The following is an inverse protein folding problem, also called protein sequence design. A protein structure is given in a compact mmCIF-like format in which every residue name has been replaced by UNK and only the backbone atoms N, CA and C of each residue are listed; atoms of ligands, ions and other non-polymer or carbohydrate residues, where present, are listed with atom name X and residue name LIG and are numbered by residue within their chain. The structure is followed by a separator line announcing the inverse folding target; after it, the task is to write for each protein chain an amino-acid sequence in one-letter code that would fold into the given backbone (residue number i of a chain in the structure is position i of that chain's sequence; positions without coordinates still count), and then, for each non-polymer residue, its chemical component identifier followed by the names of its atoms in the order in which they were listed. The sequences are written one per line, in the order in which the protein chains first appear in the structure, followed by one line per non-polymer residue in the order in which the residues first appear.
data_IF_540832960126
#
_entry.id   IF_540832960126
#
_cell.length_a   1.000
_cell.length_b   1.000
_cell.length_c   1.000
_cell.angle_alpha   90.00
_cell.angle_beta   90.00
_cell.angle_gamma   90.00
#
_symmetry.space_group_name_H-M   'P 1'
#
loop_
_entity.id
_entity.type
_entity.pdbx_description
1 polymer ?
#
# COMPACT_ATOMS: atom_id res chain seq x y z
N UNK A 1 -19.55 -0.69 22.46
CA UNK A 1 -20.27 -1.56 21.64
C UNK A 1 -19.13 -1.88 20.57
N UNK A 2 -18.94 -3.56 20.56
CA UNK A 2 -17.46 -3.63 19.91
C UNK A 2 -18.07 -3.58 18.02
N UNK A 3 -17.98 -2.93 17.47
CA UNK A 3 -18.60 -2.66 15.94
C UNK A 3 -17.79 -3.71 14.87
N UNK A 4 -17.87 -4.27 14.32
CA UNK A 4 -17.67 -5.49 13.82
C UNK A 4 -16.67 -4.99 12.36
N UNK A 5 -15.25 -5.19 12.78
CA UNK A 5 -14.59 -4.68 11.86
C UNK A 5 -14.99 -5.19 10.24
N UNK A 6 -14.72 -4.51 9.61
CA UNK A 6 -15.07 -4.43 8.37
C UNK A 6 -13.73 -5.02 7.51
N UNK A 7 -13.85 -6.29 6.47
CA UNK A 7 -13.08 -6.53 6.06
C UNK A 7 -12.84 -6.10 5.06
N UNK A 8 -11.19 -5.80 4.18
CA UNK A 8 -10.77 -4.78 2.85
C UNK A 8 -10.02 -5.78 2.60
N UNK A 9 -9.71 -5.52 0.60
CA UNK A 9 -8.35 -5.94 -0.12
C UNK A 9 -8.50 -4.66 -0.64
N UNK A 10 -6.73 -5.24 -0.75
CA UNK A 10 -6.28 -3.95 -1.60
C UNK A 10 -6.76 -4.15 -3.08
N UNK A 11 -7.51 -3.18 -3.37
CA UNK A 11 -8.24 -3.07 -4.79
C UNK A 11 -6.84 -2.66 -6.06
N UNK A 12 -6.30 -1.38 -5.55
CA UNK A 12 -5.22 -0.92 -6.74
C UNK A 12 -4.58 0.05 -5.62
N UNK A 13 -3.15 0.36 -6.24
CA UNK A 13 -2.32 1.42 -6.18
C UNK A 13 -2.78 2.57 -7.76
N UNK A 14 -2.94 3.40 -7.66
CA UNK A 14 -3.31 5.07 -8.33
C UNK A 14 -2.42 5.88 -8.01
N UNK A 15 -1.87 6.30 -9.76
CA UNK A 15 -1.34 8.05 -9.33
C UNK A 15 -2.21 8.79 -9.62
N UNK A 16 -2.70 9.76 -9.21
CA UNK A 16 -3.79 10.98 -9.77
C UNK A 16 -2.68 11.79 -11.01
N UNK A 17 -2.96 11.85 -11.89
CA UNK A 17 -2.45 12.47 -12.95
C UNK A 17 -1.88 14.24 -13.17
N UNK A 18 -3.01 14.73 -12.40
CA UNK A 18 -2.83 16.81 -12.27
C UNK A 18 -2.31 16.57 -11.31
N UNK A 19 -1.49 16.13 -9.52
CA UNK A 19 -1.09 16.04 -8.61
C UNK A 19 -0.21 15.32 -8.50
N UNK A 20 0.49 14.17 -9.17
CA UNK A 20 1.32 13.33 -8.76
C UNK A 20 1.10 12.47 -7.68
N UNK A 21 0.17 13.03 -6.77
CA UNK A 21 -0.13 12.34 -5.95
C UNK A 21 -0.58 10.78 -5.97
N UNK A 22 -0.45 9.68 -4.91
CA UNK A 22 -0.46 7.93 -4.90
C UNK A 22 -1.45 8.29 -3.78
N UNK A 23 -2.18 7.16 -4.55
CA UNK A 23 -3.54 6.80 -3.61
C UNK A 23 -3.51 4.86 -3.40
N UNK A 24 -3.67 4.51 -2.33
CA UNK A 24 -4.37 2.84 -2.18
C UNK A 24 -5.47 2.44 -2.09
N UNK A 25 -5.87 2.43 -2.88
CA UNK A 25 -7.37 2.14 -2.97
C UNK A 25 -7.83 0.58 -2.28
N UNK A 26 -8.39 0.80 -0.95
CA UNK A 26 -9.62 -0.40 -0.46
C UNK A 26 -10.50 -0.29 -0.83
N UNK A 27 -11.35 -2.06 -1.02
CA UNK A 27 -12.61 -2.14 -1.50
C UNK A 27 -13.12 -3.01 -0.45
N UNK A 28 -13.98 -2.59 0.18
CA UNK A 28 -14.69 -3.47 0.94
C UNK A 28 -15.10 -4.92 0.36
N UNK A 29 -15.16 -6.12 1.26
CA UNK A 29 -14.83 -7.79 0.40
C UNK A 29 -16.39 -7.80 0.26
N UNK A 30 -17.25 -7.50 0.91
CA UNK A 30 -18.62 -7.86 0.92
C UNK A 30 -19.56 -6.97 0.17
N UNK A 31 -19.08 -5.82 0.05
CA UNK A 31 -19.78 -4.71 -0.59
C UNK A 31 -19.19 -3.87 -1.89
N UNK A 32 -19.66 -2.96 -2.56
CA UNK A 32 -18.75 -1.91 -3.62
C UNK A 32 -19.01 -0.99 -2.76
N UNK A 33 -17.52 -0.76 -1.50
CA UNK A 33 -17.35 0.41 -0.81
C UNK A 33 -16.21 0.47 -0.70
N UNK A 34 -15.23 1.49 -1.34
CA UNK A 34 -14.25 1.65 -1.28
C UNK A 34 -13.51 2.98 -0.49
N UNK A 35 -12.51 2.57 0.07
CA UNK A 35 -11.61 3.60 1.01
C UNK A 35 -10.58 4.13 0.55
N UNK A 36 -10.36 5.57 -0.55
CA UNK A 36 -9.03 5.57 -0.74
C UNK A 36 -8.13 6.23 0.24
N UNK A 37 -6.55 5.94 0.09
CA UNK A 37 -6.13 6.83 1.21
C UNK A 37 -4.78 7.02 0.48
N UNK A 38 -4.49 8.32 0.81
CA UNK A 38 -3.15 9.09 -0.14
C UNK A 38 -1.95 8.35 0.95
N UNK A 39 -1.03 7.99 -0.18
CA UNK A 39 0.19 7.30 0.37
C UNK A 39 1.37 8.07 -0.12
N UNK A 40 2.58 8.18 0.37
CA UNK A 40 3.84 8.67 -0.19
C UNK A 40 4.44 8.03 -1.84
N UNK A 41 4.95 8.07 -2.34
CA UNK A 41 5.60 7.62 -3.94
C UNK A 41 6.49 6.08 -3.58
N UNK A 42 7.08 6.36 -2.68
CA UNK A 42 7.47 5.12 -2.25
C UNK A 42 7.18 3.97 -1.73
N UNK A 43 6.11 4.07 -0.85
CA UNK A 43 4.99 3.58 0.13
C UNK A 43 4.12 2.93 -1.62
N UNK A 44 3.42 3.91 -2.03
CA UNK A 44 2.81 3.35 -3.67
C UNK A 44 4.21 2.30 -4.30
N UNK A 45 5.25 2.19 -4.45
CA UNK A 45 5.75 1.44 -5.17
C UNK A 45 5.94 0.19 -4.38
N UNK A 46 6.01 0.24 -3.14
CA UNK A 46 6.73 -1.02 -2.18
C UNK A 46 5.22 -2.05 -1.94
N UNK A 47 4.02 -1.73 -2.05
CA UNK A 47 2.85 -2.20 -2.08
C UNK A 47 2.29 -2.60 -3.52
N UNK A 48 3.10 -1.80 -4.73
CA UNK A 48 2.63 -1.81 -6.24
C UNK A 48 3.57 -3.02 -6.40
N UNK A 49 4.86 -2.83 -6.21
CA UNK A 49 5.78 -4.55 -6.43
C UNK A 49 5.20 -5.66 -6.02
N UNK A 50 4.73 -5.62 -4.74
CA UNK A 50 4.27 -6.80 -4.15
C UNK A 50 2.95 -7.56 -5.09
N UNK A 51 1.86 -6.55 -5.22
CA UNK A 51 0.53 -6.79 -5.75
C UNK A 51 0.90 -7.14 -7.45
N UNK A 52 2.00 -6.95 -7.85
CA UNK A 52 2.71 -7.25 -9.25
C UNK A 52 3.78 -8.94 -8.95
N UNK A 53 3.50 -9.10 -7.92
CA UNK A 53 4.02 -10.17 -7.72
C UNK A 53 5.68 -10.23 -8.48
N UNK A 54 6.80 -8.94 -8.26
CA UNK A 54 7.76 -8.53 -8.38
C UNK A 54 8.86 -8.58 -7.06
N UNK A 55 9.91 -9.65 -7.38
CA UNK A 55 10.99 -10.15 -5.92
C UNK A 55 12.49 -9.17 -6.48
N UNK A 56 12.16 -8.07 -5.52
CA UNK A 56 13.64 -7.46 -5.57
C UNK A 56 14.98 -8.51 -5.70
N UNK A 57 16.44 -8.54 -5.75
CA UNK A 57 17.45 -9.27 -5.58
C UNK A 57 17.72 -9.38 -4.01
N UNK A 58 17.53 -7.95 -3.78
CA UNK A 58 17.87 -7.31 -1.96
C UNK A 58 16.08 -7.70 -0.98
N UNK A 59 16.23 -7.86 -0.11
CA UNK A 59 15.23 -7.33 0.87
C UNK A 59 15.20 -5.92 1.18
N UNK A 60 13.83 -5.64 0.30
CA UNK A 60 13.65 -4.08 1.00
C UNK A 60 13.32 -3.68 2.33
N UNK A 61 12.84 -2.50 2.42
CA UNK A 61 12.61 -2.29 4.38
C UNK A 61 11.49 -2.80 4.87
N UNK A 62 10.22 -3.36 3.74
CA UNK A 62 9.24 -3.97 4.25
C UNK A 62 9.77 -5.40 4.16
N UNK A 63 10.71 -6.08 3.41
CA UNK A 63 10.78 -7.11 3.56
C UNK A 63 11.72 -7.53 4.27
N UNK A 64 12.85 -6.63 4.80
CA UNK A 64 13.65 -6.79 5.92
C UNK A 64 12.86 -6.88 7.35
N UNK A 65 11.68 -6.77 7.44
CA UNK A 65 10.89 -5.87 8.65
C UNK A 65 10.03 -7.43 8.31
N UNK A 66 9.45 -7.64 7.99
CA UNK A 66 9.03 -9.09 7.76
C UNK A 66 9.82 -10.30 8.19
N UNK A 67 11.13 -10.29 7.75
CA UNK A 67 12.29 -11.42 7.90
C UNK A 67 12.77 -11.24 9.39
N UNK A 68 13.02 -10.13 10.29
CA UNK A 68 12.99 -9.76 11.30
C UNK A 68 12.03 -10.55 12.40
N UNK A 69 11.24 -10.17 12.11
CA UNK A 69 9.81 -10.94 12.97
C UNK A 69 10.00 -12.29 13.07
N UNK A 70 9.86 -12.94 11.52
CA UNK A 70 10.14 -14.40 11.06
C UNK A 70 11.30 -14.96 11.88
N UNK A 71 12.63 -13.84 12.13
CA UNK A 71 13.72 -14.82 12.86
C UNK A 71 13.76 -14.90 14.50
N UNK A 72 12.34 -13.73 14.96
CA UNK A 72 12.78 -13.89 15.98
C UNK A 72 11.10 -14.56 16.58
N UNK A 73 10.48 -15.34 15.80
CA UNK A 73 9.26 -16.12 15.83
C UNK A 73 7.74 -15.82 16.04
N UNK A 74 8.19 -14.23 15.24
CA UNK A 74 6.83 -13.63 15.34
C UNK A 74 6.24 -13.61 13.69
N UNK A 75 5.14 -13.04 13.78
CA UNK A 75 3.93 -13.09 12.41
C UNK A 75 3.49 -11.88 12.27
N UNK A 76 2.54 -11.19 11.42
CA UNK A 76 1.71 -10.19 11.24
C UNK A 76 0.57 -11.37 11.44
N UNK A 77 -0.31 -10.78 12.10
CA UNK A 77 -1.63 -11.51 12.43
C UNK A 77 -2.66 -10.50 11.30
N UNK A 78 -3.16 -9.39 11.57
CA UNK A 78 -3.86 -8.96 10.63
C UNK A 78 -2.94 -7.24 10.86
N UNK A 79 -3.49 -6.25 10.28
CA UNK A 79 -3.71 -5.01 9.73
C UNK A 79 -5.07 -4.13 10.10
N UNK A 80 -5.32 -3.42 11.14
CA UNK A 80 -6.27 -2.39 10.89
C UNK A 80 -6.22 -0.83 10.35
N UNK A 81 -6.81 -0.16 9.69
CA UNK A 81 -7.07 0.85 9.65
C UNK A 81 -8.42 1.48 10.73
N UNK A 82 -7.53 1.41 11.64
CA UNK A 82 -8.44 1.78 12.95
C UNK A 82 -8.92 3.27 13.16
N UNK A 83 -8.66 4.52 12.64
CA UNK A 83 -9.13 5.67 12.65
C UNK A 83 -8.99 6.66 11.62
N UNK A 84 -9.71 7.78 11.96
CA UNK A 84 -9.26 8.93 10.94
C UNK A 84 -9.13 10.35 11.72
N UNK A 85 -8.51 10.80 11.93
CA UNK A 85 -8.54 12.09 12.50
C UNK A 85 -7.85 12.91 12.05
N UNK A 86 -8.15 14.85 12.42
CA UNK A 86 -7.26 15.50 11.30
C UNK A 86 -7.37 15.24 10.11
N UNK A 87 -7.50 14.76 9.52
CA UNK A 87 -7.77 14.12 8.03
C UNK A 87 -6.25 12.70 7.46
N UNK A 88 -5.99 12.94 8.52
CA UNK A 88 -5.25 11.45 9.08
C UNK A 88 -5.86 10.33 9.43
N UNK A 89 -5.68 9.15 8.36
CA UNK A 89 -5.65 7.83 8.59
C UNK A 89 -4.60 7.43 9.22
N UNK A 90 -5.26 6.49 10.27
CA UNK A 90 -4.40 5.67 11.44
C UNK A 90 -4.53 4.28 11.59
N UNK A 91 -3.49 3.36 11.59
CA UNK A 91 -3.86 1.65 11.44
C UNK A 91 -2.51 1.31 12.60
N UNK A 92 -3.15 -0.18 13.09
CA UNK A 92 -2.71 -0.82 14.00
C UNK A 92 -2.09 -2.02 13.16
N UNK A 93 -1.05 -2.57 13.59
CA UNK A 93 -0.75 -3.64 12.88
C UNK A 93 -0.25 -4.61 14.24
N UNK A 94 -1.28 -5.88 14.04
CA UNK A 94 -1.35 -7.15 14.92
C UNK A 94 0.10 -7.95 14.60
N UNK A 95 0.50 -8.12 15.54
CA UNK A 95 1.75 -9.10 15.81
C UNK A 95 1.91 -9.99 16.52
N UNK A 96 2.09 -11.30 16.26
CA UNK A 96 2.06 -12.48 16.81
C UNK A 96 3.57 -13.35 17.09
N UNK A 97 2.78 -13.81 18.75
CA UNK A 97 4.27 -14.57 18.94
C UNK A 97 3.86 -15.66 19.62
N UNK A 98 3.58 -16.81 19.72
CA UNK A 98 2.69 -18.08 20.18
C UNK A 98 1.47 -17.25 20.61
N UNK A 99 1.15 -17.92 21.75
CA UNK A 99 0.19 -17.52 22.08
C UNK A 99 -0.16 -15.48 22.50
N UNK A 100 1.07 -15.00 22.09
CA UNK A 100 0.70 -13.33 22.79
C UNK A 100 0.50 -13.08 21.01
N UNK A 101 -0.41 -12.01 21.18
CA UNK A 101 -0.22 -10.73 20.10
C UNK A 101 -0.27 -9.61 20.94
N UNK A 102 0.56 -8.57 20.15
CA UNK A 102 0.89 -7.05 20.48
C UNK A 102 0.40 -6.59 19.24
N UNK A 103 -0.15 -5.06 19.85
CA UNK A 103 -0.62 -4.27 18.84
C UNK A 103 0.09 -2.79 18.73
N UNK A 104 0.31 -2.79 17.30
CA UNK A 104 1.48 -1.74 17.12
C UNK A 104 1.27 -0.51 16.11
N UNK A 105 1.38 0.63 16.59
CA UNK A 105 0.30 2.11 15.98
C UNK A 105 1.52 1.89 14.58
N UNK A 106 0.77 2.01 13.63
CA UNK A 106 1.68 2.33 12.42
C UNK A 106 0.99 3.07 11.37
N UNK A 107 1.08 3.52 10.21
CA UNK A 107 0.96 4.18 9.32
C UNK A 107 -0.07 3.46 8.56
N UNK A 108 -1.20 3.90 7.86
CA UNK A 108 -1.79 2.59 6.57
C UNK A 108 -0.52 2.06 5.46
N UNK A 109 0.06 3.10 4.95
CA UNK A 109 0.83 2.66 4.01
C UNK A 109 1.73 1.47 4.06
N UNK A 110 2.33 1.98 5.87
CA UNK A 110 3.36 0.60 6.03
C UNK A 110 2.52 -0.74 6.60
N UNK A 111 1.88 -0.41 6.96
CA UNK A 111 0.61 -1.71 7.73
C UNK A 111 0.26 -2.48 6.01
N UNK A 112 -0.40 -1.21 4.98
CA UNK A 112 -0.78 -2.03 3.93
C UNK A 112 0.41 -3.37 3.17
N UNK A 113 1.64 -2.01 2.98
CA UNK A 113 2.46 -3.02 2.74
C UNK A 113 3.23 -4.38 3.17
N UNK A 114 3.01 -4.50 4.42
CA UNK A 114 3.59 -5.33 5.32
C UNK A 114 2.33 -7.01 4.73
N UNK A 115 0.95 -6.41 5.35
CA UNK A 115 0.11 -7.37 4.85
C UNK A 115 0.15 -7.78 3.38
N UNK A 116 0.21 -6.92 2.25
CA UNK A 116 0.24 -7.69 1.33
C UNK A 116 1.40 -8.72 0.73
N UNK A 117 2.76 -8.13 1.72
CA UNK A 117 3.67 -9.54 1.87
C UNK A 117 3.25 -10.55 2.23
N UNK A 118 2.61 -10.93 3.37
CA UNK A 118 2.60 -11.71 4.06
C UNK A 118 1.23 -12.53 4.04
N UNK A 119 0.12 -11.86 3.60
CA UNK A 119 -1.23 -12.10 3.08
C UNK A 119 -1.99 -11.99 4.78
N UNK A 120 -1.11 -10.80 5.23
CA UNK A 120 -2.44 -10.76 6.73
C UNK A 120 -3.62 -10.31 6.31
N UNK A 121 -4.79 -10.57 6.35
CA UNK A 121 -6.25 -9.97 6.09
C UNK A 121 -6.25 -8.28 6.73
N UNK A 122 -6.93 -7.91 5.82
CA UNK A 122 -6.82 -6.19 6.53
C UNK A 122 -8.18 -6.05 6.55
N UNK A 123 -8.54 -5.12 7.44
CA UNK A 123 -9.85 -4.54 7.90
C UNK A 123 -9.83 -2.76 8.18
N UNK A 124 -11.19 -2.29 8.23
CA UNK A 124 -11.19 -0.97 8.55
C UNK A 124 -12.36 -1.03 10.06
N UNK A 125 -12.05 -0.21 10.31
CA UNK A 125 -13.14 0.39 11.51
C UNK A 125 -14.68 0.60 10.95
N UNK A 126 -15.68 0.18 10.91
CA UNK A 126 -16.82 1.33 10.09
C UNK A 126 -16.69 2.80 10.58
N UNK A 127 -16.66 3.49 12.00
CA UNK A 127 -16.33 5.17 11.32
C UNK A 127 -15.51 5.43 10.29
N UNK A 128 -14.45 4.53 10.53
CA UNK A 128 -13.58 5.31 9.02
C UNK A 128 -14.36 5.09 7.54
N UNK A 129 -14.94 4.45 7.46
CA UNK A 129 -15.82 3.63 6.39
C UNK A 129 -16.55 4.94 6.37
N UNK A 130 -17.48 5.41 7.12
CA UNK A 130 -18.64 5.81 7.22
C UNK A 130 -17.75 7.71 6.86
N UNK A 131 -17.42 8.12 7.59
CA UNK A 131 -16.34 9.19 7.30
C UNK A 131 -15.73 9.21 5.73
N UNK A 132 -15.07 8.54 5.18
CA UNK A 132 -14.20 8.52 4.13
C UNK A 132 -14.77 7.56 2.83
N UNK A 133 -15.55 6.60 3.37
CA UNK A 133 -16.02 5.60 2.62
C UNK A 133 -16.62 5.98 1.48
N UNK A 134 -16.76 5.50 0.12
CA UNK A 134 -17.14 6.06 -1.34
C UNK A 134 -17.89 4.66 -1.64
N UNK A 135 -19.28 4.87 -2.08
CA UNK A 135 -20.24 3.74 -2.95
C UNK A 135 -19.83 3.72 -4.14
N UNK A 136 -19.63 2.89 -4.73
CA UNK A 136 -19.85 2.15 -6.25
C UNK A 136 -20.81 3.56 -7.08
N UNK A 137 -21.66 4.09 -6.88
CA UNK A 137 -22.40 5.15 -7.29
C UNK A 137 -21.66 6.87 -7.33
N UNK A 138 -20.98 6.64 -6.34
CA UNK A 138 -20.05 8.36 -6.29
C UNK A 138 -20.80 8.98 -5.73
N UNK A 139 -21.51 8.76 -5.37
CA UNK A 139 -22.35 9.79 -4.49
C UNK A 139 -21.58 10.18 -3.34
N UNK A 140 -21.42 11.14 -3.52
CA UNK A 140 -20.42 12.24 -2.90
C UNK A 140 -21.55 13.46 -2.25
N UNK A 141 -20.89 13.99 -0.80
CA UNK A 141 -21.49 15.27 -0.56
C UNK A 141 -21.12 16.06 -1.71
N UNK A 142 -21.31 17.33 -1.81
CA UNK A 142 -20.99 18.34 -2.24
C UNK A 142 -19.69 19.66 -2.22
N UNK A 143 -18.49 18.85 -1.71
CA UNK A 143 -17.24 19.25 -1.39
C UNK A 143 -15.87 18.95 -2.66
N UNK A 144 -15.83 20.50 -3.33
CA UNK A 144 -15.30 19.86 -4.17
C UNK A 144 -13.57 18.93 -4.22
N UNK A 145 -13.32 18.19 -4.59
CA UNK A 145 -12.37 17.29 -4.72
C UNK A 145 -12.66 15.86 -4.66
N UNK A 146 -13.78 15.31 -5.24
CA UNK A 146 -14.38 14.22 -5.84
C UNK A 146 -13.75 13.10 -6.06
N UNK A 147 -13.65 11.94 -5.30
CA UNK A 147 -13.05 10.99 -5.44
C UNK A 147 -14.25 10.11 -6.47
N UNK A 148 -14.86 10.46 -6.95
CA UNK A 148 -15.63 9.89 -8.36
C UNK A 148 -14.54 10.32 -9.08
N UNK A 149 -14.09 11.59 -9.45
CA UNK A 149 -13.30 11.90 -10.27
C UNK A 149 -11.69 11.37 -9.83
N UNK A 150 -11.26 10.95 -9.00
CA UNK A 150 -10.61 9.83 -9.21
C UNK A 150 -10.66 8.71 -9.03
N UNK A 151 -11.60 8.30 -9.49
CA UNK A 151 -12.13 6.81 -10.14
C UNK A 151 -11.84 6.27 -11.56
N UNK A 152 -12.38 8.01 -12.13
CA UNK A 152 -12.77 8.05 -13.31
C UNK A 152 -11.24 8.65 -14.11
N UNK A 153 -11.15 9.75 -13.26
CA UNK A 153 -9.35 10.21 -13.82
C UNK A 153 -8.32 9.47 -13.79
N UNK A 154 -8.33 8.05 -13.05
CA UNK A 154 -7.07 7.34 -12.88
C UNK A 154 -6.95 6.18 -13.97
N UNK A 155 -7.29 6.04 -15.30
CA UNK A 155 -7.31 5.51 -16.29
C UNK A 155 -6.02 4.44 -16.24
N UNK A 156 -4.82 4.70 -15.36
CA UNK A 156 -3.55 3.85 -15.96
C UNK A 156 -2.95 3.41 -15.09
N UNK A 157 -2.83 1.90 -14.61
CA UNK A 157 -1.95 1.36 -13.53
C UNK A 157 -0.75 2.07 -13.19
N UNK A 158 0.12 1.94 -12.37
CA UNK A 158 1.75 2.14 -12.50
C UNK A 158 2.28 1.04 -12.82
N UNK A 159 2.29 1.13 -14.10
CA UNK A 159 2.65 -0.65 -14.49
C UNK A 159 4.09 0.16 -15.68
N UNK A 160 3.79 1.66 -16.34
CA UNK A 160 4.95 1.36 -17.15
C UNK A 160 6.04 2.54 -17.52
N UNK A 161 5.24 3.46 -16.85
CA UNK A 161 6.77 4.95 -17.52
C UNK A 161 7.50 5.07 -16.63
N UNK A 162 7.68 4.56 -15.29
CA UNK A 162 8.47 4.58 -14.32
C UNK A 162 9.66 3.63 -14.29
N UNK A 163 9.09 2.70 -15.05
CA UNK A 163 9.81 1.34 -15.01
C UNK A 163 10.36 1.35 -16.13
N UNK A 164 10.04 2.04 -17.22
CA UNK A 164 10.88 2.51 -18.10
C UNK A 164 12.22 3.21 -18.44
N UNK A 165 11.84 4.84 -17.81
CA UNK A 165 12.38 5.74 -17.20
C UNK A 165 13.89 4.59 -16.49
N UNK A 166 13.57 3.66 -15.18
CA UNK A 166 14.54 3.56 -14.38
C UNK A 166 15.05 2.23 -15.77
N UNK A 167 14.57 1.64 -16.45
CA UNK A 167 15.41 0.76 -17.06
C UNK A 167 15.94 1.37 -18.49
N UNK A 168 15.55 2.66 -18.92
CA UNK A 168 16.84 3.63 -19.44
C UNK A 168 17.29 4.28 -18.90
N UNK A 169 16.90 4.63 -17.84
CA UNK A 169 18.37 4.56 -17.07
C UNK A 169 19.51 3.35 -16.80
N UNK A 170 18.94 2.47 -16.25
CA UNK A 170 19.90 1.20 -16.00
C UNK A 170 20.54 0.49 -17.28
N UNK A 171 20.15 0.54 -18.35
CA UNK A 171 20.65 0.59 -19.69
C UNK A 171 21.31 1.83 -19.93
N UNK A 172 21.75 3.26 -19.65
CA UNK A 172 22.23 3.76 -19.89
C UNK A 172 23.49 3.83 -19.27
N UNK A 173 23.25 3.54 -18.08
CA UNK A 173 24.62 3.26 -17.37
C UNK A 173 25.65 1.64 -17.31
N UNK A 174 26.05 2.24 -19.09
CA UNK A 174 26.76 1.32 -19.82
C UNK A 174 27.72 0.85 -18.79
N UNK A 175 27.85 -0.03 -18.23
CA UNK A 175 28.76 -0.78 -17.32
C UNK A 175 29.94 -1.48 -18.41
N UNK A 176 31.03 -1.22 -19.14
CA UNK A 176 31.70 -1.75 -20.00
C UNK A 176 32.42 -2.84 -19.07
N UNK A 177 32.18 -4.43 -19.36
CA UNK A 177 32.64 -5.19 -18.71
C UNK A 177 34.50 -4.99 -18.76
N UNK A 178 34.67 -4.68 -20.02
CA UNK A 178 36.28 -4.42 -20.22
C UNK A 178 37.44 -3.98 -20.23
N UNK A 179 37.16 -2.93 -19.08
CA UNK A 179 37.93 -1.65 -19.17
C UNK A 179 38.89 -2.17 -18.14
N UNK A 180 39.22 -3.53 -17.53
CA UNK A 180 40.69 -3.66 -16.91
C UNK A 180 41.61 -5.06 -17.03
N UNK A 181 41.85 -5.04 -18.62
CA UNK A 181 42.72 -5.86 -18.66
C UNK A 181 43.87 -5.40 -19.66
N UNK A 182 44.43 -4.14 -19.35
CA UNK A 182 45.49 -3.58 -19.89
C UNK A 182 46.14 -2.74 -19.32
N UNK A 183 46.76 -2.83 -18.26
CA UNK A 183 48.52 -2.15 -17.85
C UNK A 183 49.18 -3.46 -16.92
N UNK A 184 49.91 -3.65 -17.74
CA UNK A 184 51.25 -4.62 -17.83
C UNK A 184 51.71 -4.87 -17.01
#
# INVERSE_FOLDING_TARGET
MDDALIEMVVESVRVHMLSSRHVVILKESARDRYLPIWIGPWEASAIAMRLQGLTPERPLTHDLFVNALEAIGASVSRVVISDLAEETFHARLFVRRGEREAEVDARPSDALALAVRVGAPIFAAPSVLDQAGLGADGGLGDDEGSAGELLESTGERIVDERLDVFRDFVNSLDVDPDADTSRG
#
